data_IF_802415859493
#
_entry.id   IF_802415859493
#
_cell.length_a   1.000
_cell.length_b   1.000
_cell.length_c   1.000
_cell.angle_alpha   90.00
_cell.angle_beta   90.00
_cell.angle_gamma   90.00
#
_symmetry.space_group_name_H-M   'P 1'
#
loop_
_entity.id
_entity.type
_entity.pdbx_description
1 polymer ?
#
# COMPACT_ATOMS: atom_id res chain seq x y z
N UNK A 1 -10.61 -11.83 -4.72
CA UNK A 1 -11.68 -12.80 -5.23
C UNK A 1 -11.90 -12.21 -6.58
N UNK A 2 -11.65 -12.36 -7.45
CA UNK A 2 -11.90 -12.43 -9.14
C UNK A 2 -13.42 -13.66 -9.30
N UNK A 3 -14.35 -13.25 -9.90
CA UNK A 3 -15.71 -14.69 -9.98
C UNK A 3 -15.87 -14.27 -11.37
N UNK A 4 -15.98 -15.69 -12.10
CA UNK A 4 -16.61 -16.01 -13.11
C UNK A 4 -18.23 -16.19 -12.83
N UNK A 5 -18.85 -15.28 -13.20
CA UNK A 5 -20.82 -15.22 -13.41
C UNK A 5 -21.32 -16.17 -14.49
N UNK A 6 -20.26 -16.95 -15.38
CA UNK A 6 -21.00 -17.60 -16.15
C UNK A 6 -20.22 -19.44 -15.86
N UNK A 7 -19.52 -19.44 -15.06
CA UNK A 7 -19.31 -21.11 -14.52
C UNK A 7 -19.42 -20.81 -13.28
N UNK A 8 -19.76 -19.67 -12.21
CA UNK A 8 -20.38 -19.97 -10.67
C UNK A 8 -18.47 -20.44 -9.71
N UNK A 9 -17.57 -20.02 -10.66
CA UNK A 9 -16.56 -20.69 -9.63
C UNK A 9 -15.46 -19.14 -9.67
N UNK A 10 -14.88 -19.11 -8.38
CA UNK A 10 -13.32 -18.65 -8.31
C UNK A 10 -12.67 -18.82 -9.91
N UNK A 11 -12.24 -17.93 -10.20
CA UNK A 11 -10.99 -17.72 -11.02
C UNK A 11 -9.98 -17.36 -10.31
N UNK A 12 -9.23 -16.28 -9.56
CA UNK A 12 -8.06 -16.62 -8.74
C UNK A 12 -8.46 -16.13 -7.63
N UNK A 13 -7.90 -15.85 -6.42
CA UNK A 13 -8.05 -15.27 -4.94
C UNK A 13 -6.81 -14.36 -4.54
N UNK A 14 -5.49 -14.80 -5.77
CA UNK A 14 -4.18 -13.60 -5.31
C UNK A 14 -3.94 -12.69 -6.17
N UNK A 15 -4.20 -11.58 -5.04
CA UNK A 15 -3.96 -10.29 -5.57
C UNK A 15 -2.45 -9.99 -6.28
N UNK A 16 -2.06 -10.58 -6.35
CA UNK A 16 -0.38 -10.08 -7.29
C UNK A 16 -0.59 -10.93 -8.82
N UNK A 17 -1.42 -11.95 -8.63
CA UNK A 17 -1.32 -12.44 -10.11
C UNK A 17 -2.70 -11.93 -10.53
N UNK A 18 -3.51 -11.76 -9.61
CA UNK A 18 -4.40 -10.50 -10.02
C UNK A 18 -4.60 -9.41 -11.09
N UNK A 19 -3.37 -8.72 -10.17
CA UNK A 19 -3.40 -6.89 -11.47
C UNK A 19 -2.72 -7.53 -12.07
N UNK A 20 -1.78 -9.04 -12.52
CA UNK A 20 -1.05 -9.40 -13.74
C UNK A 20 -1.72 -9.62 -14.61
N UNK A 21 -3.20 -10.21 -14.38
CA UNK A 21 -3.77 -10.21 -14.88
C UNK A 21 -4.77 -9.16 -15.65
N UNK A 22 -5.14 -8.41 -15.38
CA UNK A 22 -5.51 -7.27 -15.57
C UNK A 22 -4.82 -6.48 -16.43
N UNK A 23 -3.43 -6.22 -16.27
CA UNK A 23 -2.07 -5.48 -16.74
C UNK A 23 -3.22 -5.71 -18.72
N UNK A 24 -3.07 -6.89 -19.14
CA UNK A 24 -2.67 -7.84 -20.21
C UNK A 24 -4.27 -8.25 -20.74
N UNK A 25 -4.76 -8.75 -19.73
CA UNK A 25 -6.23 -9.82 -20.68
C UNK A 25 -7.22 -9.22 -21.03
N UNK A 26 -7.25 -7.90 -20.93
CA UNK A 26 -8.29 -6.89 -21.79
C UNK A 26 -7.66 -5.67 -22.95
N UNK A 27 -6.40 -5.84 -22.75
CA UNK A 27 -5.81 -5.31 -24.11
C UNK A 27 -6.75 -4.70 -24.85
N UNK A 28 -7.05 -6.62 -25.77
CA UNK A 28 -8.16 -6.67 -27.13
C UNK A 28 -8.86 -5.63 -26.85
N UNK A 29 -9.57 -5.33 -25.77
CA UNK A 29 -10.76 -4.71 -25.58
C UNK A 29 -10.81 -3.34 -25.64
N UNK A 30 -9.55 -2.50 -25.31
CA UNK A 30 -8.93 -1.13 -25.50
C UNK A 30 -8.82 -0.41 -26.56
N UNK A 31 -8.95 1.02 -26.63
CA UNK A 31 -8.30 1.70 -27.79
C UNK A 31 -6.26 1.52 -27.54
N UNK A 32 -6.26 1.38 -28.78
CA UNK A 32 -4.42 0.70 -28.57
C UNK A 32 -3.74 1.79 -27.41
N UNK A 33 -4.19 3.32 -27.17
CA UNK A 33 -3.44 4.32 -26.60
C UNK A 33 -3.32 3.78 -25.15
N UNK A 34 -4.64 2.70 -24.85
CA UNK A 34 -4.87 2.46 -23.17
C UNK A 34 -3.79 0.57 -23.00
N UNK A 35 -3.30 0.50 -23.94
CA UNK A 35 -3.14 -1.25 -23.72
C UNK A 35 -2.12 -0.79 -23.33
N UNK A 36 -1.48 -1.88 -22.20
CA UNK A 36 0.00 -1.71 -21.26
C UNK A 36 1.03 -1.63 -22.08
N UNK A 37 1.40 -2.14 -23.29
CA UNK A 37 2.47 -1.75 -24.15
C UNK A 37 3.05 -0.32 -24.73
N UNK A 38 1.94 -0.11 -24.87
CA UNK A 38 1.39 1.43 -25.48
C UNK A 38 1.59 2.74 -24.17
N UNK A 39 1.72 2.21 -22.33
CA UNK A 39 1.78 2.88 -21.56
C UNK A 39 2.92 3.63 -21.80
N UNK A 40 3.13 4.66 -20.93
CA UNK A 40 4.31 5.54 -20.75
C UNK A 40 5.25 4.88 -19.74
N UNK A 41 6.66 4.30 -20.01
CA UNK A 41 7.40 3.46 -19.64
C UNK A 41 7.56 2.01 -20.13
N UNK A 42 6.44 1.38 -21.02
CA UNK A 42 6.22 -0.04 -21.28
C UNK A 42 5.16 -0.59 -20.34
N UNK A 43 4.53 0.04 -19.58
CA UNK A 43 3.23 -0.38 -18.99
C UNK A 43 3.54 -0.68 -17.18
N UNK A 44 3.25 -0.74 -16.08
CA UNK A 44 3.23 -1.37 -15.51
C UNK A 44 4.39 -2.49 -14.46
N UNK A 45 4.09 -3.33 -15.45
CA UNK A 45 5.21 -4.59 -15.61
C UNK A 45 6.30 -4.52 -17.09
N UNK A 46 7.11 -3.65 -17.53
CA UNK A 46 7.77 -3.09 -18.48
C UNK A 46 8.87 -4.84 -18.65
N UNK A 47 9.08 -5.21 -19.72
CA UNK A 47 9.76 -6.07 -19.90
C UNK A 47 11.80 -5.89 -19.25
N UNK A 48 11.75 -4.57 -19.81
CA UNK A 48 13.15 -4.38 -19.19
C UNK A 48 13.54 -4.11 -17.80
N UNK A 49 12.95 -4.22 -17.20
CA UNK A 49 12.34 -4.05 -15.52
C UNK A 49 12.55 -5.34 -14.77
N UNK A 50 11.38 -6.45 -15.42
CA UNK A 50 10.75 -7.43 -15.06
C UNK A 50 11.61 -7.96 -13.81
N UNK A 51 12.63 -8.47 -14.20
CA UNK A 51 13.95 -9.22 -12.80
C UNK A 51 14.16 -8.28 -11.58
N UNK A 52 14.36 -6.94 -11.82
CA UNK A 52 14.26 -6.00 -10.59
C UNK A 52 13.36 -5.70 -10.15
N UNK A 53 12.08 -5.55 -10.57
CA UNK A 53 10.76 -5.34 -10.15
C UNK A 53 10.33 -6.81 -9.53
N UNK A 54 10.71 -7.77 -9.72
CA UNK A 54 10.14 -9.17 -9.36
C UNK A 54 11.02 -9.37 -7.77
N UNK A 55 12.47 -8.94 -7.90
CA UNK A 55 13.10 -9.01 -6.41
C UNK A 55 12.46 -7.89 -5.62
N UNK A 56 12.48 -6.73 -5.79
CA UNK A 56 11.86 -5.66 -5.00
C UNK A 56 10.37 -6.19 -4.43
N UNK A 57 9.34 -6.92 -5.58
CA UNK A 57 7.85 -6.83 -4.89
C UNK A 57 8.28 -8.30 -3.57
N UNK A 58 9.47 -9.23 -3.94
CA UNK A 58 9.15 -10.14 -2.88
C UNK A 58 9.87 -9.51 -1.91
N UNK A 59 10.96 -8.85 -1.78
CA UNK A 59 11.15 -8.22 -0.64
C UNK A 59 10.13 -7.23 0.04
N UNK A 60 9.68 -6.36 -0.32
CA UNK A 60 8.19 -5.71 -0.09
C UNK A 60 7.28 -6.86 0.20
N UNK A 61 7.03 -7.33 -0.45
CA UNK A 61 5.57 -8.58 0.18
C UNK A 61 6.35 -9.25 1.20
N UNK A 62 7.71 -9.51 1.85
CA UNK A 62 8.11 -10.47 2.67
C UNK A 62 8.18 -10.05 4.10
N UNK A 63 8.38 -8.32 3.88
CA UNK A 63 9.56 -7.58 4.81
C UNK A 63 8.21 -6.70 5.01
N UNK A 64 7.59 -5.96 4.25
CA UNK A 64 6.54 -4.93 4.16
C UNK A 64 4.95 -4.88 4.67
N UNK A 65 4.50 -5.57 3.25
CA UNK A 65 3.22 -6.40 3.14
C UNK A 65 2.47 -7.55 4.15
N UNK A 66 3.23 -8.56 4.17
CA UNK A 66 2.96 -9.58 5.59
C UNK A 66 3.77 -9.05 6.83
N UNK A 67 5.25 -8.01 6.46
CA UNK A 67 5.76 -7.72 7.85
C UNK A 67 5.16 -6.97 8.55
N UNK A 68 4.31 -6.04 8.33
CA UNK A 68 3.58 -5.09 9.23
C UNK A 68 2.24 -6.20 9.93
N UNK A 69 1.87 -7.40 9.47
CA UNK A 69 0.96 -8.39 10.21
C UNK A 69 2.11 -9.09 10.83
N UNK A 70 3.11 -9.53 10.56
CA UNK A 70 4.51 -10.26 11.71
C UNK A 70 4.57 -9.53 13.03
N UNK A 71 4.41 -7.95 12.59
CA UNK A 71 5.08 -7.33 14.04
C UNK A 71 3.90 -6.97 14.59
N UNK A 72 2.76 -7.13 13.79
CA UNK A 72 1.62 -6.92 14.94
C UNK A 72 0.62 -8.15 15.63
N UNK A 73 1.24 -9.71 14.91
CA UNK A 73 1.12 -10.63 15.35
C UNK A 73 1.61 -11.52 16.04
N UNK A 74 2.76 -10.74 16.16
CA UNK A 74 3.95 -11.54 16.73
C UNK A 74 3.52 -11.95 18.43
N UNK A 75 4.21 -13.30 18.90
CA UNK A 75 3.50 -14.40 20.32
C UNK A 75 4.51 -13.62 21.20
N UNK A 76 5.82 -13.51 20.93
CA UNK A 76 6.84 -12.99 21.97
C UNK A 76 7.54 -11.75 21.43
N UNK A 77 8.54 -11.36 22.48
CA UNK A 77 9.23 -10.53 21.87
C UNK A 77 10.20 -10.47 21.58
N UNK A 78 10.62 -11.66 21.22
CA UNK A 78 11.89 -11.94 19.98
C UNK A 78 11.56 -12.28 18.59
N UNK A 79 10.12 -12.50 18.36
CA UNK A 79 9.67 -12.40 16.90
C UNK A 79 8.95 -11.15 16.78
N UNK A 80 8.31 -10.59 17.68
CA UNK A 80 8.82 -8.56 17.41
C UNK A 80 9.66 -7.94 16.64
N UNK A 81 10.61 -8.38 17.67
CA UNK A 81 11.80 -7.50 17.60
C UNK A 81 12.87 -7.79 16.38
N UNK A 82 12.79 -9.18 15.82
CA UNK A 82 13.44 -9.48 14.56
C UNK A 82 11.93 -8.73 13.69
N UNK A 83 10.50 -8.88 13.45
CA UNK A 83 9.85 -8.31 12.62
C UNK A 83 9.67 -6.82 12.14
N UNK A 84 10.10 -6.54 13.73
CA UNK A 84 10.33 -4.90 13.05
C UNK A 84 11.37 -4.19 13.17
N UNK A 85 12.69 -5.14 13.48
CA UNK A 85 13.64 -4.43 12.77
C UNK A 85 13.76 -4.99 11.35
N UNK A 86 13.44 -6.48 10.50
CA UNK A 86 13.48 -6.71 9.00
C UNK A 86 12.13 -5.24 8.68
N UNK A 87 11.40 -4.94 9.03
CA UNK A 87 9.97 -4.08 8.45
C UNK A 87 11.15 -2.39 8.36
N UNK A 88 11.73 -2.25 9.34
CA UNK A 88 12.17 -1.06 9.03
C UNK A 88 13.50 -0.78 8.44
N UNK A 89 14.22 -1.94 8.69
CA UNK A 89 15.39 -2.21 7.11
C UNK A 89 14.89 -1.87 5.71
N UNK A 90 13.53 -2.62 5.57
CA UNK A 90 13.16 -2.56 4.21
C UNK A 90 12.53 -1.01 4.03
N UNK A 91 11.95 -0.05 4.73
CA UNK A 91 11.09 0.95 4.62
C UNK A 91 12.49 1.75 4.71
N UNK A 92 13.95 1.68 5.17
CA UNK A 92 15.02 2.23 4.81
C UNK A 92 15.88 2.13 3.85
N UNK A 93 15.66 0.70 3.03
CA UNK A 93 16.17 0.87 1.52
C UNK A 93 14.76 1.29 0.59
N UNK A 94 13.97 1.19 0.75
CA UNK A 94 12.71 1.89 0.02
C UNK A 94 12.98 3.04 -0.30
N UNK A 95 13.20 4.11 0.95
CA UNK A 95 13.21 5.55 1.34
C UNK A 95 14.63 5.82 0.46
N UNK A 96 15.52 5.25 0.64
CA UNK A 96 17.02 5.59 -0.09
C UNK A 96 16.80 4.90 -1.58
N UNK A 97 15.99 4.64 -2.38
CA UNK A 97 15.65 3.95 -3.32
C UNK A 97 15.14 5.21 -4.14
N UNK A 98 14.30 5.56 -3.34
CA UNK A 98 13.36 6.90 -3.78
C UNK A 98 13.48 8.10 -3.46
N UNK A 99 15.05 8.36 -2.93
CA UNK A 99 15.53 9.34 -3.09
C UNK A 99 16.48 9.50 -4.16
N UNK A 100 16.98 8.01 -4.58
CA UNK A 100 17.75 7.56 -5.78
C UNK A 100 17.46 7.58 -7.55
N UNK A 101 16.41 7.46 -7.17
CA UNK A 101 15.58 7.25 -8.39
C UNK A 101 14.00 7.77 -8.13
N UNK A 102 13.74 8.40 -7.74
CA UNK A 102 12.97 9.48 -7.63
C UNK A 102 12.06 9.79 -9.65
N UNK A 103 10.64 9.78 -9.65
CA UNK A 103 9.68 10.29 -8.71
C UNK A 103 9.20 8.37 -7.76
N UNK A 104 9.41 7.60 -8.84
CA UNK A 104 8.79 6.28 -8.42
C UNK A 104 9.68 5.28 -8.02
N UNK A 105 9.73 4.30 -7.89
CA UNK A 105 10.59 3.17 -7.38
C UNK A 105 12.08 3.02 -8.55
N UNK A 106 11.54 2.95 -9.67
CA UNK A 106 12.06 2.58 -11.04
C UNK A 106 12.22 3.82 -11.70
N UNK A 107 12.09 4.87 -11.14
CA UNK A 107 12.40 5.75 -12.07
C UNK A 107 10.88 7.05 -12.45
N UNK A 108 10.99 7.25 -13.72
CA UNK A 108 10.03 8.41 -13.79
C UNK A 108 8.89 7.80 -14.29
N UNK A 109 8.14 6.39 -14.54
CA UNK A 109 7.15 6.36 -14.51
C UNK A 109 6.78 4.71 -13.70
N UNK A 110 5.77 4.87 -13.31
CA UNK A 110 4.95 3.85 -12.68
C UNK A 110 4.78 2.54 -12.99
N UNK A 111 4.82 2.04 -11.53
CA UNK A 111 5.31 0.05 -12.07
C UNK A 111 4.43 -0.33 -10.91
N UNK A 112 3.97 -1.77 -11.33
CA UNK A 112 3.22 -2.60 -10.51
C UNK A 112 3.69 -2.94 -8.68
N UNK A 113 5.05 -1.99 -8.51
CA UNK A 113 5.67 -2.02 -7.14
C UNK A 113 5.17 -1.04 -6.75
N UNK A 114 4.88 0.43 -6.83
CA UNK A 114 4.20 1.34 -6.46
C UNK A 114 3.07 1.34 -5.84
N UNK A 115 2.45 0.68 -7.20
CA UNK A 115 0.52 -0.08 -6.63
C UNK A 115 1.33 -0.66 -5.05
N UNK A 116 1.86 -1.77 -5.65
CA UNK A 116 2.00 -3.25 -4.23
C UNK A 116 2.55 -2.02 -3.07
N UNK A 117 3.66 -1.07 -3.24
CA UNK A 117 3.88 -0.50 -2.07
C UNK A 117 2.91 0.26 -1.16
N UNK A 118 2.14 1.12 -2.22
CA UNK A 118 1.02 1.91 -1.72
C UNK A 118 -0.11 1.82 -1.16
N UNK A 119 -0.26 0.50 -0.95
CA UNK A 119 -1.69 0.20 -0.21
C UNK A 119 -1.58 -0.22 1.24
N UNK A 120 0.34 -0.54 1.24
CA UNK A 120 0.56 -0.58 2.62
C UNK A 120 1.19 0.66 3.37
N UNK A 121 1.71 1.61 2.79
CA UNK A 121 2.14 3.07 2.76
C UNK A 121 0.82 3.55 3.18
N UNK A 122 -0.10 3.67 2.81
CA UNK A 122 -1.59 4.08 3.27
C UNK A 122 -2.57 3.74 4.36
N UNK A 123 -1.99 2.88 4.73
CA UNK A 123 -2.63 2.25 5.80
C UNK A 123 -1.44 2.70 7.53
N UNK A 124 0.22 2.68 6.95
CA UNK A 124 1.03 2.89 8.00
C UNK A 124 1.00 3.31 9.21
N UNK A 125 0.94 4.95 9.14
CA UNK A 125 0.76 5.80 9.99
C UNK A 125 -0.65 5.54 10.58
N UNK A 126 -1.67 5.13 9.79
CA UNK A 126 -2.95 5.93 10.23
C UNK A 126 -4.02 4.36 11.01
N UNK A 127 -2.93 2.99 10.46
CA UNK A 127 -3.68 1.70 11.39
C UNK A 127 -2.26 1.24 11.95
N UNK A 128 -1.12 0.91 11.27
CA UNK A 128 -0.02 -0.34 11.73
C UNK A 128 0.65 0.08 12.22
N UNK A 129 1.09 1.42 12.94
CA UNK A 129 1.53 2.26 13.33
C UNK A 129 1.50 1.82 15.46
N UNK A 130 -0.09 2.45 14.99
CA UNK A 130 -0.65 2.57 16.10
C UNK A 130 -1.34 1.11 17.20
N UNK A 131 -1.80 0.39 15.60
CA UNK A 131 -2.58 -0.74 15.79
C UNK A 131 -1.53 -2.23 16.03
N UNK A 132 -1.04 -2.14 15.39
CA UNK A 132 0.21 -3.12 14.91
C UNK A 132 1.68 -3.10 15.82
N UNK A 133 1.85 -1.73 16.35
CA UNK A 133 3.12 -1.47 16.69
C UNK A 133 4.04 -1.52 16.23
N UNK A 134 4.07 -0.95 14.68
CA UNK A 134 5.36 -0.86 14.09
C UNK A 134 5.09 0.53 13.94
N UNK A 135 6.32 0.95 15.32
CA UNK A 135 6.05 2.18 15.59
C UNK A 135 7.58 2.78 16.09
N UNK A 136 8.51 2.22 15.54
CA UNK A 136 10.12 3.24 15.27
C UNK A 136 9.87 4.02 14.89
N UNK A 137 9.43 4.15 13.63
CA UNK A 137 9.35 5.56 13.02
C UNK A 137 8.08 5.84 12.07
N UNK A 138 8.24 7.20 12.02
CA UNK A 138 6.24 7.25 10.81
C UNK A 138 6.69 7.67 9.39
N UNK A 139 5.85 7.13 8.55
CA UNK A 139 6.48 7.99 7.50
C UNK A 139 6.65 9.32 7.36
N UNK A 140 5.32 10.02 7.44
CA UNK A 140 5.46 11.34 7.33
C UNK A 140 6.15 12.49 8.25
N UNK A 141 7.25 11.77 9.10
CA UNK A 141 7.92 12.44 9.61
C UNK A 141 9.64 12.12 9.26
N UNK A 142 9.80 10.46 8.97
CA UNK A 142 11.24 9.95 9.10
C UNK A 142 11.46 9.57 8.03
N UNK A 143 10.50 9.38 7.16
CA UNK A 143 10.93 9.36 5.68
C UNK A 143 10.28 10.14 4.87
N UNK A 144 11.00 11.01 4.10
CA UNK A 144 10.58 12.53 3.41
C UNK A 144 10.49 11.42 2.00
N UNK A 145 11.37 11.18 1.46
CA UNK A 145 11.26 10.10 0.36
C UNK A 145 10.01 9.58 0.12
N UNK A 146 9.78 8.40 0.96
CA UNK A 146 8.20 7.97 0.66
C UNK A 146 6.84 8.65 1.32
N UNK A 147 7.28 9.66 1.73
CA UNK A 147 5.96 10.55 2.37
C UNK A 147 5.72 11.58 1.13
N UNK A 148 6.42 11.73 0.42
CA UNK A 148 6.37 12.62 -0.71
C UNK A 148 5.78 11.73 -1.87
N UNK A 149 6.70 11.15 -2.06
CA UNK A 149 6.09 9.61 -3.45
C UNK A 149 4.30 9.76 -2.90
N UNK A 150 4.40 9.06 -1.53
CA UNK A 150 3.48 8.63 -0.99
C UNK A 150 1.83 9.82 -1.50
N UNK A 151 2.20 10.71 -0.89
CA UNK A 151 1.11 12.24 -1.48
C UNK A 151 1.04 12.52 -2.92
N UNK A 152 2.50 12.71 -3.32
CA UNK A 152 2.29 12.61 -4.97
C UNK A 152 1.28 11.86 -5.49
N UNK A 153 1.22 10.21 -5.29
CA UNK A 153 0.59 9.46 -5.67
C UNK A 153 -1.26 9.53 -5.49
N UNK A 154 -1.55 10.15 -3.99
CA UNK A 154 -2.73 10.07 -3.16
C UNK A 154 -3.53 11.31 -4.44
N UNK A 155 -2.77 12.36 -4.40
CA UNK A 155 -3.18 13.38 -4.70
C UNK A 155 -3.41 13.53 -6.61
N UNK A 156 -2.61 12.85 -7.13
CA UNK A 156 -2.24 12.66 -8.57
C UNK A 156 -4.12 12.24 -8.89
N UNK A 157 -4.54 12.93 -9.63
CA UNK A 157 -5.85 13.54 -10.48
C UNK A 157 -5.51 13.36 -12.01
N UNK A 158 -4.44 13.46 -12.26
CA UNK A 158 -4.01 13.47 -13.87
C UNK A 158 -4.31 12.06 -14.60
N UNK A 159 -4.09 12.16 -16.02
CA UNK A 159 -4.67 11.01 -16.63
C UNK A 159 -3.53 9.74 -16.69
N UNK A 160 -2.64 10.39 -16.05
CA UNK A 160 -1.95 9.04 -15.09
C UNK A 160 -2.36 8.18 -14.09
N UNK A 161 -3.01 8.75 -13.31
CA UNK A 161 -3.23 7.75 -12.98
C UNK A 161 -4.96 7.96 -12.68
N UNK A 162 -5.55 8.57 -13.36
CA UNK A 162 -7.03 9.06 -12.98
C UNK A 162 -7.52 9.20 -11.73
N UNK A 163 -6.94 9.31 -10.85
CA UNK A 163 -7.20 9.35 -9.34
C UNK A 163 -7.47 8.49 -8.44
N UNK A 164 -6.93 7.31 -9.46
CA UNK A 164 -7.19 5.89 -8.67
C UNK A 164 -7.11 6.13 -7.28
N UNK A 165 -5.80 6.19 -7.26
CA UNK A 165 -5.03 5.88 -5.55
C UNK A 165 -6.23 6.85 -4.27
N UNK A 166 -6.45 7.98 -4.90
CA UNK A 166 -7.21 8.76 -3.70
C UNK A 166 -8.94 8.43 -3.67
N UNK A 167 -9.50 7.83 -5.15
CA UNK A 167 -10.86 7.44 -4.82
C UNK A 167 -10.91 6.11 -4.40
N UNK A 168 -9.81 5.04 -4.45
CA UNK A 168 -10.14 3.81 -3.95
C UNK A 168 -8.92 3.77 -2.64
N UNK A 169 -9.03 5.06 -2.00
CA UNK A 169 -8.10 5.20 -0.69
C UNK A 169 -9.37 5.83 0.32
N UNK A 170 -10.58 5.23 1.07
CA UNK A 170 -10.82 5.85 2.19
C UNK A 170 -10.88 5.00 3.76
N UNK A 171 -10.40 6.38 4.11
CA UNK A 171 -9.66 6.42 5.66
C UNK A 171 -10.83 6.70 6.76
N UNK A 172 -12.21 6.83 5.87
CA UNK A 172 -13.39 6.99 6.94
C UNK A 172 -14.41 6.58 6.21
N UNK A 173 -15.18 5.45 6.78
CA UNK A 173 -16.72 4.52 6.57
C UNK A 173 -17.39 5.51 7.35
N UNK A 174 -19.08 5.95 6.05
CA UNK A 174 -19.77 6.26 7.17
C UNK A 174 -20.47 5.11 7.49
N UNK A 175 -20.32 4.73 8.91
CA UNK A 175 -21.79 3.74 9.64
C UNK A 175 -22.85 4.24 10.22
N UNK A 176 -23.94 4.02 9.17
CA UNK A 176 -25.43 5.26 9.82
C UNK A 176 -25.24 6.16 10.47
N UNK A 177 -25.21 6.75 9.63
CA UNK A 177 -25.61 8.80 10.03
C UNK A 177 -25.06 9.21 10.88
N UNK A 178 -24.37 8.58 12.31
CA UNK A 178 -24.02 9.10 13.49
C UNK A 178 -22.61 9.32 13.64
N UNK A 179 -21.96 7.88 13.31
CA UNK A 179 -20.31 7.44 13.86
C UNK A 179 -19.56 7.28 12.35
N UNK A 180 -18.50 8.38 12.02
CA UNK A 180 -17.30 8.22 10.96
C UNK A 180 -16.48 7.13 11.84
N UNK A 181 -16.57 6.46 11.28
CA UNK A 181 -15.84 5.03 11.32
C UNK A 181 -14.54 5.00 10.76
N UNK A 182 -12.57 5.28 11.19
CA UNK A 182 -11.98 4.86 10.14
C UNK A 182 -11.99 3.37 9.62
N UNK A 183 -12.11 3.40 8.23
CA UNK A 183 -12.24 1.74 7.57
C UNK A 183 -11.06 1.11 7.97
N UNK A 184 -9.83 1.57 7.74
CA UNK A 184 -9.05 1.12 7.77
C UNK A 184 -8.60 0.79 9.05
N UNK A 185 -8.56 1.58 9.88
CA UNK A 185 -8.10 1.37 11.47
C UNK A 185 -9.28 0.21 12.08
N UNK A 186 -10.55 0.32 11.78
CA UNK A 186 -11.57 -0.83 12.51
C UNK A 186 -10.96 -2.10 12.13
N UNK A 187 -11.22 -2.92 10.56
CA UNK A 187 -10.48 -3.85 10.74
C UNK A 187 -9.39 -4.36 11.47
N UNK A 188 -8.67 -3.33 11.27
CA UNK A 188 -7.12 -3.99 12.02
C UNK A 188 -6.98 -3.68 13.63
N UNK A 189 -8.32 -2.85 14.26
CA UNK A 189 -8.33 -2.67 15.34
C UNK A 189 -9.49 -4.16 15.98
N UNK A 190 -10.50 -4.65 14.81
CA UNK A 190 -10.48 -5.81 15.45
C UNK A 190 -9.87 -7.37 15.67
N UNK A 191 -9.30 -7.38 14.42
CA UNK A 191 -8.37 -8.19 14.06
C UNK A 191 -6.97 -8.32 15.18
N UNK A 192 -6.46 -7.39 15.53
CA UNK A 192 -5.39 -6.96 16.77
C UNK A 192 -6.10 -7.37 18.12
N UNK A 193 -7.45 -7.06 18.50
CA UNK A 193 -7.87 -6.95 19.69
C UNK A 193 -8.57 -8.16 19.70
N UNK A 194 -8.73 -9.24 18.82
CA UNK A 194 -9.48 -10.68 18.49
C UNK A 194 -8.36 -11.44 19.31
N UNK A 195 -6.92 -11.18 18.69
CA UNK A 195 -5.80 -12.18 19.45
C UNK A 195 -5.45 -11.45 20.82
N UNK A 196 -5.57 -10.68 21.35
CA UNK A 196 -5.11 -9.74 22.71
C UNK A 196 -6.68 -10.79 23.77
N UNK A 197 -7.39 -10.92 23.22
CA UNK A 197 -8.46 -11.08 24.05
C UNK A 197 -9.69 -9.91 24.75
N UNK A 198 -9.84 -9.25 23.16
CA UNK A 198 -10.29 -7.95 23.87
C UNK A 198 -11.91 -7.69 22.36
N UNK A 199 -12.65 -6.99 22.30
CA UNK A 199 -13.60 -6.98 21.49
C UNK A 199 -13.16 -5.73 20.31
N UNK A 200 -12.09 -4.82 20.59
CA UNK A 200 -11.77 -4.10 19.51
C UNK A 200 -12.55 -3.12 19.35
N UNK A 201 -13.34 -2.63 20.18
CA UNK A 201 -14.20 -1.34 19.85
C UNK A 201 -13.54 0.14 20.56
N UNK A 202 -12.52 -0.02 20.61
CA UNK A 202 -11.28 1.44 20.32
C UNK A 202 -10.30 1.49 19.73
N UNK A 203 -11.26 2.50 19.08
CA UNK A 203 -10.12 3.22 17.32
C UNK A 203 -9.38 4.09 18.23
N UNK A 204 -8.22 3.90 17.61
CA UNK A 204 -6.96 5.26 18.15
C UNK A 204 -7.35 6.90 17.19
N UNK A 205 -7.55 7.39 17.99
CA UNK A 205 -7.71 8.95 17.02
C UNK A 205 -6.84 9.40 16.11
N UNK A 206 -5.85 9.15 16.43
CA UNK A 206 -4.76 10.28 15.61
C UNK A 206 -4.60 8.61 14.88
N UNK A 207 -3.37 9.32 13.98
CA UNK A 207 -2.88 10.39 13.43
C UNK A 207 -4.30 11.03 12.84
N UNK A 208 -4.16 12.78 13.55
CA UNK A 208 -5.03 13.62 12.21
C UNK A 208 -4.09 14.68 11.97
N UNK A 209 -4.72 15.29 10.46
CA UNK A 209 -5.17 14.44 9.47
C UNK A 209 -4.47 13.03 8.93
N UNK A 210 -5.34 12.06 8.23
CA UNK A 210 -4.94 10.76 7.94
C UNK A 210 -3.90 10.44 7.19
N UNK A 211 -4.10 11.88 6.21
CA UNK A 211 -3.05 12.26 4.96
C UNK A 211 -2.16 13.44 5.13
N UNK A 212 -1.07 14.16 5.12
CA UNK A 212 -0.89 15.49 5.04
C UNK A 212 -1.29 16.22 3.35
N UNK A 213 -1.54 17.23 3.49
CA UNK A 213 -1.79 17.82 2.41
C UNK A 213 -0.51 17.76 1.39
N UNK A 214 -0.11 18.36 0.12
CA UNK A 214 0.94 18.02 -0.84
C UNK A 214 2.07 19.51 -0.66
N UNK A 215 1.14 20.26 0.14
CA UNK A 215 1.62 21.89 0.02
C UNK A 215 2.66 22.03 1.46
N UNK A 216 2.13 20.94 2.76
CA UNK A 216 2.46 21.53 3.96
C UNK A 216 3.99 20.71 4.07
N UNK A 217 4.46 21.36 4.75
CA UNK A 217 5.85 21.37 5.37
C UNK A 217 5.49 21.96 6.95
N UNK A 218 5.79 21.06 7.84
CA UNK A 218 5.51 21.65 8.82
C UNK A 218 6.62 22.46 9.28
N UNK A 219 5.59 23.69 8.97
CA UNK A 219 6.16 25.08 10.07
C UNK A 219 5.63 24.82 11.39
#
# INVERSE_FOLDING_TARGET
MLWDKKNEMIVNNESGELMRMFYSAFDDLLPPQLQEPNLPGGGLYPSHLRREIDEWNALIHSNLNAGVYNVGMASNQDQYNESVDKLFATMDQIERRLQSSGPYLFGDFLTETDIRLYTTVSRFDVAYYPIFRCNLKMVRLDYPAIDMWYRSLYYDESSRTSGAFKTTTNFFAIANFVFVVHQHKFGYTKLFASKMGGNGDIIPAGPAPAILPLGGTNE
#
